data_IF_128994496017
#
_entry.id   IF_128994496017
#
_cell.length_a   1.000
_cell.length_b   1.000
_cell.length_c   1.000
_cell.angle_alpha   90.00
_cell.angle_beta   90.00
_cell.angle_gamma   90.00
#
_symmetry.space_group_name_H-M   'P 1'
#
loop_
_entity.id
_entity.type
_entity.pdbx_description
1 polymer ?
#
# COMPACT_ATOMS: atom_id res chain seq x y z
N UNK A 1 1.53 -2.85 -18.21
CA UNK A 1 2.24 -3.66 -18.52
C UNK A 1 2.39 -5.04 -17.80
N UNK A 2 2.31 -4.90 -16.08
CA UNK A 2 2.46 -5.36 -15.18
C UNK A 2 1.44 -6.58 -14.77
N UNK A 3 0.27 -6.03 -14.53
CA UNK A 3 -0.94 -7.09 -14.51
C UNK A 3 -1.09 -8.15 -16.04
N UNK A 4 -0.58 -7.92 -16.88
CA UNK A 4 -0.21 -8.87 -17.57
C UNK A 4 0.27 -9.77 -17.33
N UNK A 5 1.38 -9.59 -17.00
CA UNK A 5 2.27 -10.48 -16.15
C UNK A 5 1.88 -11.81 -15.40
N UNK A 6 0.43 -11.47 -14.59
CA UNK A 6 -0.23 -12.80 -13.90
C UNK A 6 -1.35 -13.08 -14.69
N UNK A 7 -1.70 -12.27 -15.29
CA UNK A 7 -3.35 -12.52 -16.07
C UNK A 7 -2.86 -13.52 -17.41
N UNK A 8 -1.72 -13.67 -17.59
CA UNK A 8 -1.49 -14.71 -18.82
C UNK A 8 -1.42 -15.96 -18.36
N UNK A 9 -1.53 -16.35 -17.10
CA UNK A 9 -1.55 -17.47 -16.28
C UNK A 9 -2.82 -17.53 -15.49
N UNK A 10 -3.94 -16.82 -15.59
CA UNK A 10 -5.13 -16.61 -15.07
C UNK A 10 -4.92 -16.53 -13.50
N UNK A 11 -3.89 -15.26 -13.62
CA UNK A 11 -3.77 -14.58 -11.79
C UNK A 11 -4.71 -13.66 -11.86
N UNK A 12 -5.20 -13.32 -10.94
CA UNK A 12 -5.53 -11.52 -10.55
C UNK A 12 -5.16 -10.98 -9.65
N UNK A 13 -4.65 -9.85 -9.95
CA UNK A 13 -3.78 -8.81 -9.15
C UNK A 13 -4.74 -7.60 -8.73
N UNK A 14 -4.46 -7.50 -7.43
CA UNK A 14 -5.73 -5.93 -7.28
C UNK A 14 -4.69 -5.24 -5.50
N UNK A 15 -5.27 -4.64 -5.59
CA UNK A 15 -5.03 -3.82 -4.73
C UNK A 15 -6.14 -2.67 -3.86
N UNK A 16 -5.84 -2.44 -2.46
CA UNK A 16 -6.87 -1.56 -1.92
C UNK A 16 -5.88 -1.06 -0.73
N UNK A 17 -6.67 0.45 -0.40
CA UNK A 17 -5.84 1.51 0.32
C UNK A 17 -6.80 1.58 1.72
N UNK A 18 -6.32 1.79 3.02
CA UNK A 18 -7.61 1.53 4.30
C UNK A 18 -6.74 3.01 4.93
N UNK A 19 -7.15 3.56 5.56
CA UNK A 19 -6.84 4.60 6.72
C UNK A 19 -5.18 4.46 7.16
N UNK A 20 -5.00 2.96 7.57
CA UNK A 20 -4.10 2.29 7.91
C UNK A 20 -2.97 1.91 7.43
N UNK A 21 -3.48 1.10 6.43
CA UNK A 21 -2.54 0.16 5.54
C UNK A 21 -3.31 0.15 3.85
N UNK A 22 -1.83 -0.25 3.07
CA UNK A 22 -2.61 -0.69 1.86
C UNK A 22 -2.20 -1.88 1.99
N UNK A 23 -2.98 -2.74 0.76
CA UNK A 23 -2.32 -4.25 0.80
C UNK A 23 -2.65 -4.02 -0.74
N UNK A 24 -1.34 -4.84 -0.82
CA UNK A 24 -1.44 -5.66 -2.74
C UNK A 24 -1.59 -7.39 -2.17
N UNK A 25 -2.45 -7.53 -3.38
CA UNK A 25 -3.05 -9.28 -3.42
C UNK A 25 -3.10 -9.35 -4.77
N UNK A 26 -2.77 -11.68 -4.99
CA UNK A 26 -2.69 -11.73 -6.38
C UNK A 26 -3.34 -13.12 -6.05
N UNK A 27 -4.24 -13.82 -6.70
CA UNK A 27 -4.76 -15.08 -6.61
C UNK A 27 -4.35 -15.52 -7.70
N UNK A 28 -3.53 -16.87 -7.52
CA UNK A 28 -2.87 -17.47 -8.61
C UNK A 28 -2.72 -19.15 -8.47
N UNK A 29 -2.72 -19.52 -9.44
CA UNK A 29 -2.06 -21.27 -9.79
C UNK A 29 -1.05 -21.42 -8.67
N UNK A 30 -0.95 -22.68 -7.86
CA UNK A 30 0.15 -23.23 -7.16
C UNK A 30 1.28 -22.88 -7.65
N UNK A 31 1.66 -23.49 -9.47
CA UNK A 31 3.05 -23.09 -9.94
C UNK A 31 3.57 -21.75 -10.22
N UNK A 32 2.60 -20.74 -10.00
CA UNK A 32 2.87 -19.86 -10.51
C UNK A 32 3.48 -18.35 -8.77
N UNK A 33 3.32 -19.24 -7.76
CA UNK A 33 3.34 -18.46 -6.60
C UNK A 33 4.77 -17.46 -6.45
N UNK A 34 5.93 -18.53 -6.95
CA UNK A 34 7.15 -17.59 -7.26
C UNK A 34 7.03 -16.34 -8.03
N UNK A 35 6.20 -16.26 -9.02
CA UNK A 35 5.90 -15.31 -10.09
C UNK A 35 4.93 -14.14 -9.41
N UNK A 36 4.39 -14.42 -8.47
CA UNK A 36 3.39 -13.58 -7.81
C UNK A 36 4.23 -12.64 -6.65
N UNK A 37 4.76 -13.70 -6.23
CA UNK A 37 5.52 -13.22 -5.24
C UNK A 37 6.78 -11.88 -5.48
N UNK A 38 7.24 -12.24 -6.27
CA UNK A 38 8.50 -11.46 -7.65
C UNK A 38 7.31 -10.15 -7.31
N UNK A 39 6.30 -10.24 -8.24
CA UNK A 39 5.82 -9.04 -9.32
C UNK A 39 5.09 -8.32 -7.72
N UNK A 40 4.56 -8.44 -6.80
CA UNK A 40 4.19 -8.10 -5.74
C UNK A 40 5.68 -7.29 -4.88
N UNK A 41 6.49 -8.01 -4.75
CA UNK A 41 7.55 -7.56 -4.29
C UNK A 41 7.69 -6.29 -5.27
N UNK A 42 8.26 -6.35 -6.19
CA UNK A 42 8.51 -5.41 -7.27
C UNK A 42 7.70 -4.43 -7.23
N UNK A 43 6.42 -4.31 -7.14
CA UNK A 43 4.83 -3.42 -7.16
C UNK A 43 6.10 -2.46 -6.03
N UNK A 44 5.84 -3.14 -4.61
CA UNK A 44 5.60 -2.63 -2.84
C UNK A 44 7.40 -1.93 -3.15
N UNK A 45 8.34 -2.33 -3.81
CA UNK A 45 9.62 -1.97 -3.41
C UNK A 45 10.39 -1.33 -4.11
N UNK A 46 10.00 -1.28 -5.51
CA UNK A 46 10.71 -0.79 -6.35
C UNK A 46 10.46 0.26 -7.48
N UNK A 47 9.13 0.35 -7.32
CA UNK A 47 8.25 1.15 -7.79
C UNK A 47 8.60 2.44 -8.36
N UNK A 48 8.91 2.93 -9.42
CA UNK A 48 9.61 4.02 -10.13
C UNK A 48 8.89 5.46 -10.05
N UNK A 49 7.75 5.75 -9.64
CA UNK A 49 6.76 7.12 -9.44
C UNK A 49 7.03 7.57 -10.64
N UNK A 50 6.80 7.56 -11.88
CA UNK A 50 7.23 8.77 -13.10
C UNK A 50 6.15 10.18 -13.32
N UNK A 51 6.92 11.03 -13.21
CA UNK A 51 6.16 12.08 -12.78
C UNK A 51 4.78 12.49 -13.88
N UNK A 52 5.03 11.81 -15.42
CA UNK A 52 3.88 12.06 -16.36
C UNK A 52 2.76 11.06 -15.74
N UNK A 53 3.10 9.68 -15.05
CA UNK A 53 1.75 8.43 -14.55
C UNK A 53 1.37 9.30 -13.38
N UNK A 54 2.31 9.83 -12.41
CA UNK A 54 1.92 10.89 -11.20
C UNK A 54 0.96 11.48 -11.88
N UNK A 55 1.18 12.72 -12.73
CA UNK A 55 0.18 13.48 -13.13
C UNK A 55 -1.27 13.13 -13.91
N UNK A 56 -0.91 12.07 -14.31
CA UNK A 56 -1.82 11.24 -15.30
C UNK A 56 -3.41 10.60 -14.09
N UNK A 57 -2.40 9.88 -12.81
CA UNK A 57 -3.09 9.38 -11.60
C UNK A 57 -3.90 10.48 -10.81
N UNK A 58 -3.24 11.62 -10.88
CA UNK A 58 -3.78 12.73 -9.77
C UNK A 58 -5.05 13.22 -10.93
N UNK A 59 -5.08 13.07 -11.99
CA UNK A 59 -6.68 13.54 -12.45
C UNK A 59 -7.49 12.03 -12.14
N UNK A 60 -7.13 10.85 -12.57
CA UNK A 60 -8.38 10.08 -12.51
C UNK A 60 -9.03 10.18 -10.82
N UNK A 61 -8.08 10.78 -9.93
CA UNK A 61 -7.98 10.41 -8.47
C UNK A 61 -9.17 11.89 -7.87
N UNK A 62 -8.93 12.45 -9.01
CA UNK A 62 -9.55 14.20 -8.73
C UNK A 62 -11.07 13.39 -9.25
N UNK A 63 -11.34 12.88 -9.97
CA UNK A 63 -12.55 12.44 -11.01
C UNK A 63 -12.82 11.58 -9.79
N UNK A 64 -12.24 10.84 -9.74
CA UNK A 64 -12.94 9.63 -8.31
C UNK A 64 -13.35 10.78 -6.77
N UNK A 65 -13.06 11.76 -6.18
CA UNK A 65 -13.21 13.04 -5.60
C UNK A 65 -14.18 13.13 -5.88
N UNK A 66 -14.73 13.89 -7.16
CA UNK A 66 -15.72 14.42 -7.67
C UNK A 66 -17.24 13.70 -7.58
N UNK A 67 -17.04 12.02 -7.70
CA UNK A 67 -17.87 11.29 -7.92
C UNK A 67 -18.18 10.95 -6.46
N UNK A 68 -17.15 10.64 -5.80
CA UNK A 68 -17.28 10.29 -4.17
C UNK A 68 -18.25 11.63 -3.62
N UNK A 69 -18.42 12.46 -4.02
CA UNK A 69 -18.69 13.46 -3.28
C UNK A 69 -20.49 13.74 -3.64
N UNK A 70 -20.67 13.33 -4.46
CA UNK A 70 -21.80 12.64 -5.20
C UNK A 70 -23.16 11.76 -4.43
N UNK A 71 -21.90 10.91 -3.44
CA UNK A 71 -22.99 9.32 -3.02
C UNK A 71 -23.07 9.84 -1.99
N UNK A 72 -23.91 10.40 -1.01
CA UNK A 72 -24.39 10.69 0.20
C UNK A 72 -23.81 9.23 1.07
N UNK A 73 -23.69 8.00 0.46
CA UNK A 73 -24.41 6.72 1.31
C UNK A 73 -22.86 6.61 1.68
N UNK A 74 -22.18 7.06 0.80
CA UNK A 74 -20.58 6.95 1.39
C UNK A 74 -19.86 7.73 2.00
N UNK A 75 -20.40 8.88 1.65
CA UNK A 75 -19.21 9.69 2.43
C UNK A 75 -19.77 10.24 3.59
N UNK A 76 -21.32 9.81 4.37
CA UNK A 76 -21.65 9.52 5.46
C UNK A 76 -20.59 8.75 7.03
N UNK A 77 -20.19 7.83 6.18
CA UNK A 77 -19.03 6.54 6.71
C UNK A 77 -17.62 7.45 7.04
N UNK A 78 -17.44 8.50 5.96
CA UNK A 78 -15.61 9.47 6.21
C UNK A 78 -16.01 10.53 6.70
N UNK A 79 -17.66 11.12 6.82
CA UNK A 79 -17.81 12.20 8.10
C UNK A 79 -17.99 12.13 9.14
N UNK A 80 -18.67 11.16 9.81
CA UNK A 80 -18.35 9.95 11.00
C UNK A 80 -17.25 10.01 11.91
N UNK A 81 -16.28 9.28 10.92
CA UNK A 81 -15.01 9.19 11.21
C UNK A 81 -13.99 10.24 10.97
N UNK A 82 -14.27 11.57 10.55
CA UNK A 82 -13.79 12.84 10.57
C UNK A 82 -14.10 13.43 11.54
N UNK A 83 -15.66 13.25 12.16
CA UNK A 83 -15.73 13.67 13.50
C UNK A 83 -15.05 13.47 14.99
N UNK A 84 -15.55 11.99 14.65
CA UNK A 84 -15.19 10.97 15.61
C UNK A 84 -13.42 11.25 16.15
N UNK A 85 -12.77 11.29 15.27
CA UNK A 85 -11.18 11.11 15.25
C UNK A 85 -10.35 12.53 14.40
N UNK A 86 -11.37 13.38 14.93
CA UNK A 86 -11.28 15.02 14.54
C UNK A 86 -9.32 15.32 14.99
N UNK A 87 -8.73 16.09 14.48
CA UNK A 87 -7.62 16.13 14.77
C UNK A 87 -6.07 15.12 14.81
N UNK A 88 -6.87 13.99 14.26
CA UNK A 88 -5.62 12.19 14.17
C UNK A 88 -5.65 11.91 12.62
N UNK A 89 -4.67 11.24 11.96
CA UNK A 89 -4.67 10.81 11.22
C UNK A 89 -6.06 9.72 10.31
N UNK A 90 -6.67 9.13 11.26
CA UNK A 90 -7.81 8.26 11.42
C UNK A 90 -9.27 9.38 10.94
N UNK A 91 -8.86 10.67 11.08
CA UNK A 91 -9.97 11.47 11.14
C UNK A 91 -9.99 12.19 9.38
N UNK A 92 -8.74 12.05 8.47
CA UNK A 92 -8.50 12.44 7.19
C UNK A 92 -9.28 11.01 6.31
N UNK A 93 -9.40 12.10 5.30
CA UNK A 93 -9.94 11.65 3.99
C UNK A 93 -8.86 10.51 3.16
N UNK A 94 -8.95 9.33 2.70
CA UNK A 94 -8.32 8.36 2.12
C UNK A 94 -8.10 8.88 0.90
N UNK A 95 -8.74 9.53 -0.22
CA UNK A 95 -8.59 10.24 -1.20
C UNK A 95 -7.61 11.55 -1.16
N UNK A 96 -7.55 12.05 0.01
CA UNK A 96 -7.12 13.40 -0.07
C UNK A 96 -8.21 14.89 -0.57
N UNK A 97 -7.24 15.43 -0.79
CA UNK A 97 -8.20 16.58 -1.58
C UNK A 97 -7.34 17.47 -2.61
N UNK A 98 -8.04 17.48 -3.81
CA UNK A 98 -7.80 17.73 -4.98
C UNK A 98 -6.85 18.68 -5.55
N UNK A 99 -6.66 19.89 -4.69
CA UNK A 99 -5.79 20.74 -4.78
C UNK A 99 -3.91 20.25 -4.09
N UNK A 100 -4.47 19.42 -3.30
CA UNK A 100 -3.10 18.93 -2.73
C UNK A 100 -2.22 17.99 -3.40
N UNK A 101 -3.11 17.29 -4.47
CA UNK A 101 -2.96 16.19 -5.51
C UNK A 101 -2.64 16.92 -6.24
N UNK A 102 -2.58 17.74 -7.15
CA UNK A 102 -2.16 18.51 -7.85
C UNK A 102 -0.67 19.08 -8.11
N UNK A 103 -0.28 19.12 -6.61
CA UNK A 103 1.04 19.77 -6.17
C UNK A 103 2.17 18.84 -6.47
N UNK A 104 1.58 17.12 -6.38
CA UNK A 104 2.65 15.95 -5.87
C UNK A 104 3.61 15.64 -7.16
N UNK A 105 4.78 15.58 -6.68
CA UNK A 105 5.40 15.08 -7.94
C UNK A 105 6.28 13.86 -7.16
N UNK A 106 7.52 13.30 -8.28
CA UNK A 106 7.94 11.95 -7.70
C UNK A 106 9.19 12.27 -6.80
N UNK A 107 9.14 13.27 -6.29
CA UNK A 107 9.95 13.10 -5.09
C UNK A 107 9.14 13.08 -3.71
N UNK A 108 7.86 14.00 -3.97
CA UNK A 108 7.22 13.56 -2.55
C UNK A 108 6.70 11.95 -2.76
N UNK A 109 6.19 11.25 -3.88
CA UNK A 109 5.85 10.23 -3.89
C UNK A 109 7.01 9.12 -3.54
N UNK A 110 8.61 9.11 -3.85
CA UNK A 110 9.36 8.71 -3.22
C UNK A 110 9.72 8.76 -1.91
N UNK A 111 9.44 10.01 -1.50
CA UNK A 111 9.97 10.20 0.03
C UNK A 111 8.61 9.81 1.00
N UNK A 112 7.46 9.61 0.50
CA UNK A 112 6.82 8.70 1.54
C UNK A 112 7.10 6.89 1.49
N UNK A 113 7.26 6.68 -0.19
CA UNK A 113 7.42 5.22 0.06
C UNK A 113 8.55 4.96 0.86
N UNK A 114 10.17 5.64 1.02
CA UNK A 114 11.21 5.36 1.48
C UNK A 114 10.94 5.71 3.12
N UNK A 115 10.10 6.35 3.48
CA UNK A 115 9.56 6.64 4.97
C UNK A 115 8.55 5.30 5.80
N UNK A 116 7.58 4.67 5.03
CA UNK A 116 6.44 3.53 4.99
C UNK A 116 6.68 2.14 3.91
N UNK A 117 7.39 2.02 3.26
CA UNK A 117 7.31 1.12 2.49
C UNK A 117 8.74 0.22 2.57
N UNK A 118 9.06 -0.35 3.79
CA UNK A 118 9.85 -0.77 4.27
C UNK A 118 9.66 -2.25 4.71
N UNK A 119 10.51 -3.25 4.96
CA UNK A 119 10.58 -4.58 5.14
C UNK A 119 10.26 -4.87 6.66
N UNK A 120 10.31 -3.73 7.46
CA UNK A 120 9.71 -3.88 8.65
C UNK A 120 8.51 -3.20 9.31
N UNK A 121 8.00 -2.78 8.23
CA UNK A 121 7.08 -2.23 8.22
C UNK A 121 5.93 -2.86 7.36
N UNK A 122 6.00 -3.99 6.69
CA UNK A 122 5.32 -5.10 5.83
C UNK A 122 5.25 -6.30 6.36
N UNK A 123 4.00 -6.67 5.83
CA UNK A 123 3.57 -7.86 6.09
C UNK A 123 3.33 -9.00 5.16
N UNK A 124 3.85 -9.91 5.00
CA UNK A 124 3.46 -10.91 3.88
C UNK A 124 2.64 -12.13 4.51
N UNK A 125 1.28 -11.93 3.82
CA UNK A 125 0.72 -13.13 4.08
C UNK A 125 0.37 -13.89 2.89
N UNK A 126 0.19 -15.69 3.21
CA UNK A 126 0.43 -16.57 2.05
C UNK A 126 -0.96 -17.32 2.08
N UNK A 127 -1.84 -17.75 1.87
CA UNK A 127 -3.23 -18.80 2.23
C UNK A 127 -3.03 -19.62 0.58
N UNK A 128 -3.17 -20.83 0.65
CA UNK A 128 -3.54 -21.61 -0.26
C UNK A 128 -2.46 -22.97 0.00
N UNK A 129 -2.41 -23.68 -1.34
CA UNK A 129 -1.57 -24.96 -1.19
C UNK A 129 -0.36 -24.76 -1.64
N UNK A 130 0.52 -24.53 -0.75
CA UNK A 130 2.16 -24.07 -0.76
C UNK A 130 2.87 -24.43 0.65
N UNK A 131 3.93 -25.01 0.29
CA UNK A 131 5.19 -25.30 0.97
C UNK A 131 5.49 -24.04 2.33
N UNK A 132 5.28 -23.85 3.48
CA UNK A 132 5.86 -22.62 4.18
C UNK A 132 7.45 -22.67 3.94
N UNK A 133 7.82 -24.04 3.83
CA UNK A 133 9.67 -23.69 3.51
C UNK A 133 9.84 -22.91 1.59
N UNK A 134 8.99 -23.43 1.07
CA UNK A 134 8.98 -22.70 -0.25
C UNK A 134 9.06 -21.16 0.11
N UNK A 135 7.97 -20.68 0.79
CA UNK A 135 7.33 -19.14 0.68
C UNK A 135 8.68 -19.24 1.28
N UNK A 136 8.71 -19.11 2.70
CA UNK A 136 10.28 -18.25 3.51
C UNK A 136 10.91 -18.25 2.68
N UNK A 137 11.85 -19.27 2.08
CA UNK A 137 13.21 -19.00 1.17
C UNK A 137 12.88 -17.86 0.07
N UNK A 138 11.34 -17.92 -0.68
CA UNK A 138 11.23 -16.69 -1.42
C UNK A 138 11.13 -15.71 -1.24
N UNK A 139 10.47 -15.32 0.14
CA UNK A 139 10.71 -14.06 0.79
C UNK A 139 11.91 -13.28 0.99
N UNK A 140 12.50 -14.55 1.94
CA UNK A 140 14.16 -13.64 2.48
C UNK A 140 14.84 -13.54 0.87
N UNK A 141 14.92 -14.37 -0.08
CA UNK A 141 15.63 -14.01 -1.60
C UNK A 141 15.04 -12.60 -1.89
N UNK A 142 13.80 -12.53 -2.04
CA UNK A 142 13.32 -11.20 -2.77
C UNK A 142 13.38 -10.24 -1.93
N UNK A 143 13.03 -10.13 -0.39
CA UNK A 143 13.46 -8.98 0.11
C UNK A 143 14.64 -8.77 0.95
N UNK A 144 16.32 -9.49 0.61
CA UNK A 144 17.26 -9.42 0.48
C UNK A 144 18.18 -7.96 -0.25
N UNK A 145 18.81 -7.01 0.87
CA UNK A 145 19.30 -6.08 0.32
C UNK A 145 18.01 -4.56 0.50
N UNK A 146 17.07 -4.89 0.51
CA UNK A 146 15.68 -3.95 0.83
C UNK A 146 15.43 -3.46 2.18
N UNK A 147 16.21 -2.09 2.32
CA UNK A 147 16.39 -1.62 3.66
C UNK A 147 17.32 -0.96 3.97
N UNK A 148 18.94 -1.93 3.40
CA UNK A 148 19.61 -1.98 3.94
C UNK A 148 20.26 -0.11 3.56
N UNK A 149 19.43 1.09 2.38
CA UNK A 149 19.75 1.97 2.01
C UNK A 149 19.13 2.91 3.09
N UNK A 150 18.01 2.14 3.32
CA UNK A 150 17.54 3.43 4.79
C UNK A 150 17.52 3.16 5.97
N UNK A 151 18.59 2.78 6.42
CA UNK A 151 18.93 2.28 7.99
C UNK A 151 19.74 3.73 8.20
N UNK A 152 20.04 4.81 7.59
CA UNK A 152 20.82 5.87 7.72
C UNK A 152 19.72 6.85 8.49
N UNK A 153 19.74 6.83 9.54
CA UNK A 153 18.91 8.26 10.42
C UNK A 153 17.19 7.98 10.43
N UNK A 154 17.01 7.12 11.31
CA UNK A 154 15.67 7.17 12.02
C UNK A 154 16.01 7.48 13.58
N UNK A 155 15.92 8.96 14.08
CA UNK A 155 16.16 8.70 15.26
C UNK A 155 15.26 8.01 16.14
N UNK A 156 15.53 7.55 17.34
CA UNK A 156 14.59 7.25 18.18
C UNK A 156 13.15 8.31 18.96
N UNK A 157 11.93 7.60 17.80
CA UNK A 157 10.80 8.23 18.86
C UNK A 157 9.95 7.44 18.23
N UNK A 158 10.12 5.99 18.27
CA UNK A 158 8.69 4.99 18.27
C UNK A 158 7.62 5.25 19.68
N UNK A 159 6.89 6.26 19.54
CA UNK A 159 5.79 6.01 20.17
C UNK A 159 4.87 4.60 20.21
N UNK A 160 4.82 4.08 21.25
CA UNK A 160 4.23 2.85 21.39
C UNK A 160 2.92 3.39 21.53
N UNK A 161 2.06 2.92 20.80
CA UNK A 161 0.62 2.76 20.93
C UNK A 161 0.54 1.66 21.72
N UNK A 162 -0.21 1.90 22.93
CA UNK A 162 -1.10 0.95 24.06
C UNK A 162 -1.44 0.18 23.31
N UNK A 163 -1.12 -1.25 23.35
CA UNK A 163 -1.83 -2.39 23.49
C UNK A 163 -3.55 -2.48 24.33
N UNK A 164 -4.97 -2.33 24.01
CA UNK A 164 -5.57 -2.38 25.12
C UNK A 164 -5.13 -3.81 25.34
N UNK A 165 -5.49 -3.73 26.83
CA UNK A 165 -5.60 -5.14 27.69
C UNK A 165 -7.00 -5.61 27.22
N UNK A 166 -7.28 -6.52 26.65
CA UNK A 166 -8.82 -7.53 26.62
C UNK A 166 -9.22 -7.77 27.85
N UNK A 167 -9.50 -7.34 28.54
CA UNK A 167 -9.92 -7.85 29.98
C UNK A 167 -11.26 -8.42 29.66
N UNK A 168 -11.21 -9.46 30.65
CA UNK A 168 -12.47 -10.73 30.57
C UNK A 168 -13.40 -10.66 30.43
#
# INVERSE_FOLDING_TARGET
HISNGLERVGGDLNAFTTKQETVYHATVLRPDFGRAADLLTDIVFHSTYPQHEITREVEVICDEIESYADSPAEIIFDEFESMLFEGQSLGRDILGRAERLRGYTTADALRYVRRHYRTDNAVFFVYGNVDFGLVERTMRRLTMGIGAENAGSIGENAVGLPVADAGD
#
